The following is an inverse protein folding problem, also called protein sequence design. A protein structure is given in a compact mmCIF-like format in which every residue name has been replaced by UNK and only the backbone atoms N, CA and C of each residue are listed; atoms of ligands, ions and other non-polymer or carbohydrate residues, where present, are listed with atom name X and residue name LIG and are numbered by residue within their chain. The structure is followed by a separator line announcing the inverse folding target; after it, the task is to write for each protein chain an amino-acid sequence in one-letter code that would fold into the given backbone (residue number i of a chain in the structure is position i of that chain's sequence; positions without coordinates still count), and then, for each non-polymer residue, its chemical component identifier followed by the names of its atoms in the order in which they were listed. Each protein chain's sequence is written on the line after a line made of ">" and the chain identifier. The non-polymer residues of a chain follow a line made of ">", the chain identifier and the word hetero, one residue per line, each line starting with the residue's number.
data_IF_848583350630
#
_entry.id   IF_848583350630
#
_cell.length_a   1.000
_cell.length_b   1.000
_cell.length_c   1.000
_cell.angle_alpha   90.00
_cell.angle_beta   90.00
_cell.angle_gamma   90.00
#
_symmetry.space_group_name_H-M   'P 1'
#
loop_
_entity.id
_entity.type
_entity.pdbx_description
1 polymer ?
#
# COMPACT_ATOMS: atom_id res chain seq x y z
N UNK A 1 3.82 16.35 -13.32
CA UNK A 1 4.12 15.15 -13.85
C UNK A 1 2.75 14.26 -13.69
N UNK A 2 2.31 13.83 -14.95
CA UNK A 2 1.20 13.00 -14.97
C UNK A 2 1.06 11.26 -15.04
N UNK A 3 0.57 10.92 -14.09
CA UNK A 3 0.50 9.27 -13.81
C UNK A 3 -1.46 8.66 -14.40
N UNK A 4 -1.25 8.04 -15.21
CA UNK A 4 -2.00 7.39 -15.79
C UNK A 4 -2.36 5.93 -16.16
N UNK A 5 -3.15 4.88 -15.42
CA UNK A 5 -3.54 4.06 -14.98
C UNK A 5 -4.35 3.48 -15.51
N UNK A 6 -4.09 2.33 -16.90
CA UNK A 6 -5.43 1.33 -17.20
C UNK A 6 -5.64 -0.10 -16.22
N UNK A 7 -7.07 0.10 -16.37
CA UNK A 7 -7.51 -1.12 -15.99
C UNK A 7 -8.22 -1.79 -16.75
N UNK A 8 -7.60 -3.06 -16.60
CA UNK A 8 -8.58 -3.99 -17.20
C UNK A 8 -9.85 -4.92 -16.41
N UNK A 9 -11.03 -4.20 -16.49
CA UNK A 9 -12.04 -5.24 -16.24
C UNK A 9 -12.95 -6.11 -16.73
N UNK A 10 -13.01 -7.43 -16.33
CA UNK A 10 -14.22 -8.30 -16.70
C UNK A 10 -15.14 -8.28 -15.76
N UNK A 11 -16.27 -7.84 -16.08
CA UNK A 11 -17.62 -8.27 -15.93
C UNK A 11 -17.89 -9.73 -15.15
N UNK A 12 -18.90 -9.60 -14.07
CA UNK A 12 -19.57 -10.66 -14.07
C UNK A 12 -20.37 -10.42 -12.88
N UNK A 13 -21.82 -10.12 -12.56
CA UNK A 13 -22.89 -10.08 -11.44
C UNK A 13 -22.81 -11.29 -10.79
N UNK A 14 -22.89 -11.66 -9.82
CA UNK A 14 -24.22 -12.88 -9.48
C UNK A 14 -24.24 -12.92 -7.94
N UNK A 15 -24.92 -12.47 -6.93
CA UNK A 15 -25.23 -13.05 -5.50
C UNK A 15 -25.54 -14.66 -5.32
N UNK A 16 -24.63 -14.79 -4.13
CA UNK A 16 -25.45 -16.07 -3.77
C UNK A 16 -24.86 -15.55 -2.18
N UNK A 17 -26.06 -15.70 -1.33
CA UNK A 17 -25.95 -15.82 -0.15
C UNK A 17 -26.64 -17.12 0.55
N UNK A 18 -25.25 -18.11 1.03
CA UNK A 18 -25.39 -19.20 1.85
C UNK A 18 -25.11 -18.85 3.51
N UNK A 19 -25.88 -19.20 4.23
CA UNK A 19 -25.89 -19.43 5.57
C UNK A 19 -25.55 -20.81 6.17
N UNK A 20 -24.64 -20.46 6.85
CA UNK A 20 -24.25 -22.18 7.22
C UNK A 20 -24.17 -21.82 9.10
N UNK A 21 -25.50 -22.88 9.37
CA UNK A 21 -25.73 -22.93 10.85
C UNK A 21 -24.63 -23.96 11.74
N UNK A 22 -24.37 -23.71 12.88
CA UNK A 22 -23.36 -24.45 13.24
C UNK A 22 -24.16 -25.57 14.13
N UNK A 23 -23.22 -26.46 14.26
CA UNK A 23 -23.25 -27.93 15.17
C UNK A 23 -22.61 -28.15 15.89
N UNK A 24 -22.19 -28.16 17.70
CA UNK A 24 -21.18 -28.96 18.16
C UNK A 24 -20.95 -30.02 18.20
N UNK A 25 -19.97 -30.66 17.68
CA UNK A 25 -20.18 -32.22 17.78
C UNK A 25 -18.84 -32.61 19.12
N UNK A 26 -20.00 -33.27 20.21
CA UNK A 26 -18.94 -33.92 21.06
C UNK A 26 -18.60 -34.86 21.16
N UNK A 27 -17.34 -35.12 21.22
CA UNK A 27 -16.57 -36.88 21.11
C UNK A 27 -15.69 -36.59 22.51
N UNK A 28 -15.78 -38.24 22.93
CA UNK A 28 -15.96 -38.72 24.34
C UNK A 28 -14.46 -39.40 24.03
N UNK A 29 -13.75 -39.22 25.36
CA UNK A 29 -13.06 -40.44 25.78
C UNK A 29 -12.86 -41.56 25.50
N UNK A 30 -11.27 -41.79 25.10
CA UNK A 30 -10.50 -43.40 24.97
C UNK A 30 -9.44 -42.96 25.84
N UNK A 31 -9.19 -43.77 27.52
CA UNK A 31 -8.16 -43.55 28.27
C UNK A 31 -7.07 -45.17 27.75
N UNK A 32 -5.64 -44.97 27.77
CA UNK A 32 -4.91 -45.68 28.06
C UNK A 32 -3.61 -44.92 29.02
N UNK A 33 -3.81 -45.82 30.06
CA UNK A 33 -2.84 -45.64 31.20
C UNK A 33 -1.16 -45.76 30.70
N UNK A 34 -0.43 -45.35 31.12
CA UNK A 34 1.16 -45.75 31.86
C UNK A 34 1.31 -44.83 33.02
N UNK A 35 2.06 -45.55 34.01
CA UNK A 35 2.47 -44.56 35.19
C UNK A 35 4.22 -44.08 35.29
N UNK A 36 4.20 -43.00 35.59
CA UNK A 36 5.33 -43.06 36.69
C UNK A 36 5.31 -41.81 37.55
N UNK A 37 5.29 -42.10 38.53
CA UNK A 37 6.10 -41.10 39.72
C UNK A 37 6.56 -40.05 40.11
N UNK A 38 6.14 -39.55 41.27
CA UNK A 38 6.97 -38.05 41.65
C UNK A 38 7.35 -36.99 41.51
N UNK A 39 6.68 -36.04 42.27
CA UNK A 39 7.22 -35.29 43.36
C UNK A 39 6.57 -34.10 43.72
N UNK A 40 5.21 -33.88 44.99
CA UNK A 40 4.80 -33.15 45.28
C UNK A 40 5.72 -31.81 46.27
N UNK A 41 5.42 -30.55 46.08
CA UNK A 41 5.03 -29.73 47.10
C UNK A 41 4.15 -28.38 46.49
N UNK A 42 3.17 -28.39 47.74
CA UNK A 42 2.13 -27.88 47.39
C UNK A 42 2.87 -26.31 48.14
N UNK A 43 2.11 -25.07 46.92
CA UNK A 43 1.89 -23.62 48.16
C UNK A 43 0.44 -23.30 47.55
N UNK A 44 -0.74 -23.23 48.59
CA UNK A 44 -1.68 -22.11 48.59
C UNK A 44 -0.96 -20.81 48.06
N UNK A 45 -1.53 -19.73 47.33
CA UNK A 45 -1.66 -18.15 47.53
C UNK A 45 -2.94 -17.82 47.03
N UNK A 46 -4.00 -17.25 47.06
CA UNK A 46 -4.84 -16.20 46.70
C UNK A 46 -5.26 -16.07 45.99
N UNK A 47 -7.05 -15.96 45.68
CA UNK A 47 -8.06 -15.26 44.45
C UNK A 47 -7.69 -13.79 44.96
N UNK A 48 -7.94 -13.39 43.91
CA UNK A 48 -8.26 -11.86 44.26
C UNK A 48 -8.55 -11.52 42.76
N UNK A 49 -10.50 -11.00 42.96
CA UNK A 49 -11.09 -10.33 41.96
C UNK A 49 -10.47 -8.53 42.20
N UNK A 50 -10.14 -8.16 40.94
CA UNK A 50 -10.58 -7.18 40.43
C UNK A 50 -11.42 -6.77 39.40
N UNK A 51 -12.38 -6.57 38.63
CA UNK A 51 -13.54 -5.37 38.92
C UNK A 51 -13.11 -4.07 37.82
N UNK A 52 -13.19 -4.67 36.54
CA UNK A 52 -13.55 -3.46 35.41
C UNK A 52 -13.24 -1.72 35.55
N UNK A 53 -12.46 -1.34 35.32
CA UNK A 53 -12.43 0.19 35.21
C UNK A 53 -11.95 0.50 33.96
N UNK A 54 -12.61 1.20 33.29
CA UNK A 54 -12.33 1.93 32.12
C UNK A 54 -11.68 3.29 31.78
N UNK A 55 -10.51 3.29 31.88
CA UNK A 55 -10.32 4.61 31.73
C UNK A 55 -9.93 5.30 30.44
N UNK A 56 -10.26 6.28 30.54
CA UNK A 56 -10.48 7.23 29.00
C UNK A 56 -9.45 7.01 27.53
N UNK A 57 -9.95 7.42 26.54
CA UNK A 57 -9.61 7.24 25.03
C UNK A 57 -8.40 8.59 25.25
N UNK A 58 -7.20 8.52 25.75
CA UNK A 58 -6.02 9.62 25.25
C UNK A 58 -5.68 9.22 23.86
N UNK A 59 -5.59 7.98 23.28
CA UNK A 59 -4.81 7.77 22.02
C UNK A 59 -5.76 8.33 20.92
N UNK A 60 -6.62 8.37 20.99
CA UNK A 60 -7.70 8.62 20.09
C UNK A 60 -7.51 10.01 19.82
N UNK A 61 -7.50 11.34 20.92
CA UNK A 61 -7.19 12.57 20.47
C UNK A 61 -5.95 12.91 19.86
N UNK A 62 -5.03 12.04 20.06
CA UNK A 62 -3.73 12.30 19.29
C UNK A 62 -3.34 12.35 17.92
N UNK A 63 -3.96 11.12 17.67
CA UNK A 63 -4.02 10.32 16.47
C UNK A 63 -5.14 11.00 15.32
N UNK A 64 -5.99 11.85 15.55
CA UNK A 64 -7.10 12.58 15.06
C UNK A 64 -5.98 13.88 14.25
N UNK A 65 -5.59 14.30 15.85
CA UNK A 65 -4.93 15.84 15.74
C UNK A 65 -3.98 15.75 14.49
N UNK A 66 -3.34 14.35 14.64
CA UNK A 66 -1.92 14.36 13.38
C UNK A 66 -3.01 14.03 12.36
N UNK A 67 -3.80 13.40 11.88
CA UNK A 67 -4.22 13.55 10.84
C UNK A 67 -5.07 14.44 9.98
N UNK A 68 -5.47 15.73 10.97
CA UNK A 68 -5.89 16.92 10.86
C UNK A 68 -5.32 17.55 10.04
N UNK A 69 -4.01 17.90 11.11
CA UNK A 69 -2.70 18.70 10.12
C UNK A 69 -2.51 18.52 8.97
N UNK A 70 -2.90 17.21 8.15
CA UNK A 70 -2.68 16.75 6.76
C UNK A 70 -3.58 17.58 5.91
N UNK A 71 -5.02 18.03 6.35
CA UNK A 71 -6.27 18.87 5.72
C UNK A 71 -6.47 20.19 6.04
N UNK A 72 -5.49 20.80 7.14
CA UNK A 72 -5.44 22.34 7.46
C UNK A 72 -4.83 22.80 7.24
N UNK A 73 -4.72 24.09 7.63
CA UNK A 73 -3.66 25.43 7.08
C UNK A 73 -3.35 25.51 6.00
N UNK A 74 -2.00 25.37 5.84
CA UNK A 74 -1.95 25.49 4.33
C UNK A 74 -1.14 24.09 3.47
N UNK A 75 -2.26 22.91 3.98
CA UNK A 75 -2.21 21.92 2.91
C UNK A 75 -2.95 22.02 1.97
N UNK A 76 -2.49 21.75 0.53
CA UNK A 76 -3.59 21.47 -0.70
C UNK A 76 -4.16 20.19 -0.76
N UNK A 77 -4.81 19.98 -1.41
CA UNK A 77 -5.57 18.70 -1.16
C UNK A 77 -6.26 18.61 -2.47
N UNK A 78 -5.39 17.54 -3.32
CA UNK A 78 -6.13 17.20 -5.29
C UNK A 78 -6.71 15.89 -4.77
N UNK A 79 -7.64 15.54 -5.31
CA UNK A 79 -8.61 14.45 -5.13
C UNK A 79 -8.26 13.45 -6.90
N UNK A 80 -8.50 12.23 -7.05
CA UNK A 80 -8.43 11.62 -7.39
C UNK A 80 -8.44 9.78 -6.92
N UNK A 81 -8.15 8.90 -7.79
CA UNK A 81 -8.23 7.06 -7.23
C UNK A 81 -7.73 7.38 -5.84
N UNK A 82 -6.99 7.92 -5.45
CA UNK A 82 -6.99 8.58 -4.25
C UNK A 82 -6.36 9.81 -3.54
N UNK A 83 -6.19 11.00 -2.31
CA UNK A 83 -5.97 11.98 -2.07
C UNK A 83 -4.53 12.16 -2.51
N UNK A 84 -4.12 13.70 -3.06
CA UNK A 84 -2.54 13.85 -3.03
C UNK A 84 -2.73 15.27 -2.38
N UNK A 85 -1.90 15.32 -1.19
CA UNK A 85 -1.79 16.27 -0.44
C UNK A 85 -0.75 16.85 -0.23
N UNK A 86 -0.25 18.47 -0.77
CA UNK A 86 0.80 19.26 -0.61
C UNK A 86 1.06 20.00 0.53
N UNK A 87 1.71 20.17 1.20
CA UNK A 87 2.08 21.10 2.52
C UNK A 87 3.31 21.51 2.43
N UNK A 88 3.82 22.80 2.05
CA UNK A 88 4.75 23.53 1.60
C UNK A 88 5.43 22.71 0.74
N UNK A 89 6.87 22.25 0.92
CA UNK A 89 7.64 21.29 -0.58
C UNK A 89 7.47 19.61 -0.56
N UNK A 90 6.67 19.64 0.54
CA UNK A 90 6.21 17.71 0.91
C UNK A 90 5.16 17.43 -0.27
N UNK A 91 5.11 16.31 -0.63
CA UNK A 91 4.06 15.24 -0.82
C UNK A 91 3.62 14.18 -0.24
N UNK A 92 2.23 14.45 0.59
CA UNK A 92 2.17 13.08 0.93
C UNK A 92 0.84 12.62 -0.09
N UNK A 93 0.66 10.70 0.25
CA UNK A 93 -0.87 10.27 -0.41
C UNK A 93 -1.58 9.83 0.64
N UNK A 94 -2.55 9.92 0.56
CA UNK A 94 -3.63 9.48 1.78
C UNK A 94 -4.33 8.13 0.61
N UNK A 95 -4.10 7.47 1.26
CA UNK A 95 -4.27 5.78 0.30
C UNK A 95 -5.65 4.93 1.26
N UNK A 96 -6.82 5.48 0.56
CA UNK A 96 -7.73 4.22 0.78
C UNK A 96 -7.56 2.74 1.48
N UNK A 97 -7.77 2.33 2.01
CA UNK A 97 -7.65 1.00 2.35
C UNK A 97 -8.45 0.05 1.22
N UNK A 98 -9.36 0.26 0.51
CA UNK A 98 -10.08 -0.10 -0.66
C UNK A 98 -9.49 -0.12 -1.45
N UNK A 99 -8.84 0.64 -2.17
CA UNK A 99 -7.65 1.12 -3.29
C UNK A 99 -6.49 -0.23 -3.07
N UNK A 100 -6.05 -0.08 -1.64
CA UNK A 100 -4.67 -1.02 -1.11
C UNK A 100 -5.39 -2.40 -2.27
N UNK A 101 -4.18 -3.31 -2.57
CA UNK A 101 -4.21 -4.22 -3.10
C UNK A 101 -4.78 -4.57 -4.78
N UNK A 102 -5.42 -3.26 -4.99
CA UNK A 102 -5.35 -2.94 -6.43
C UNK A 102 -4.36 -3.13 -7.12
N UNK A 103 -4.25 -3.43 -8.41
CA UNK A 103 -3.40 -2.54 -9.75
C UNK A 103 -3.27 -1.80 -10.33
N UNK A 104 -2.21 -1.11 -10.35
CA UNK A 104 -2.89 0.21 -10.69
C UNK A 104 -0.97 0.58 -11.53
N UNK A 105 -1.52 0.95 -13.31
CA UNK A 105 -0.73 1.10 -13.78
C UNK A 105 -0.16 2.56 -13.31
N UNK A 106 1.10 3.16 -13.48
CA UNK A 106 2.00 4.32 -13.30
C UNK A 106 2.37 4.51 -14.67
N UNK A 107 2.01 5.98 -15.48
CA UNK A 107 2.37 5.73 -16.62
C UNK A 107 3.20 7.46 -16.10
N UNK A 108 4.62 7.53 -16.87
CA UNK A 108 5.37 8.79 -16.68
C UNK A 108 5.47 9.30 -17.89
N UNK A 109 5.08 11.03 -17.76
CA UNK A 109 5.36 11.68 -18.97
C UNK A 109 6.15 12.69 -18.54
N UNK A 110 6.73 13.01 -20.01
CA UNK A 110 7.40 14.52 -19.56
C UNK A 110 6.46 16.03 -19.43
N UNK A 111 6.48 16.79 -18.50
CA UNK A 111 5.54 18.01 -18.22
C UNK A 111 6.00 19.24 -19.09
N UNK A 112 7.94 18.72 -19.20
CA UNK A 112 8.74 20.00 -19.46
C UNK A 112 9.82 19.65 -19.86
N UNK A 113 10.67 19.96 -20.88
CA UNK A 113 11.77 19.22 -21.47
C UNK A 113 13.18 20.84 -21.76
N UNK A 114 14.23 20.41 -21.45
CA UNK A 114 15.19 21.05 -21.58
C UNK A 114 15.17 22.15 -23.50
N UNK A 115 15.75 22.22 -23.86
CA UNK A 115 16.29 22.74 -25.20
C UNK A 115 16.33 21.27 -26.20
N UNK A 116 17.44 21.05 -25.48
CA UNK A 116 18.25 19.98 -25.74
C UNK A 116 17.92 18.97 -26.07
N UNK A 117 17.14 18.23 -24.47
CA UNK A 117 16.56 17.03 -24.93
C UNK A 117 14.84 17.37 -26.16
N UNK A 118 14.27 18.37 -26.55
CA UNK A 118 13.82 18.65 -27.22
C UNK A 118 14.44 18.35 -28.81
N UNK A 119 15.83 19.31 -29.01
CA UNK A 119 16.24 18.72 -30.29
C UNK A 119 16.66 17.54 -30.71
N UNK A 120 16.99 16.56 -29.32
CA UNK A 120 17.04 15.28 -29.46
C UNK A 120 15.64 14.46 -29.37
N UNK A 121 14.61 14.86 -30.06
CA UNK A 121 13.03 14.23 -30.39
C UNK A 121 12.53 13.79 -29.02
N UNK A 122 13.05 14.25 -27.80
CA UNK A 122 12.25 14.12 -26.56
C UNK A 122 11.24 15.64 -26.24
N UNK A 123 10.34 15.12 -26.49
CA UNK A 123 9.15 16.59 -26.29
C UNK A 123 8.55 16.31 -25.38
N UNK A 124 7.30 17.09 -24.42
CA UNK A 124 6.37 17.67 -23.78
C UNK A 124 5.43 16.66 -24.36
N UNK A 125 4.63 15.61 -23.06
CA UNK A 125 3.72 14.95 -23.59
C UNK A 125 4.20 13.69 -24.01
N UNK A 126 5.50 13.16 -24.24
CA UNK A 126 5.53 12.08 -24.33
C UNK A 126 5.92 10.90 -22.40
N UNK A 127 6.09 9.88 -22.97
CA UNK A 127 5.45 8.65 -22.03
C UNK A 127 7.11 8.59 -22.33
N UNK A 128 7.74 7.98 -21.29
CA UNK A 128 8.95 7.47 -21.10
C UNK A 128 9.06 6.13 -20.60
N UNK A 129 8.34 5.72 -19.23
CA UNK A 129 7.80 4.82 -18.50
C UNK A 129 6.73 4.43 -17.74
N UNK A 130 5.93 2.81 -17.53
CA UNK A 130 5.39 2.23 -17.62
C UNK A 130 5.25 1.47 -16.92
N UNK A 131 4.67 1.06 -15.29
CA UNK A 131 4.77 0.26 -14.83
C UNK A 131 3.78 -0.53 -13.72
N UNK A 132 3.19 -1.71 -13.88
CA UNK A 132 2.13 -1.77 -12.81
C UNK A 132 2.97 -2.12 -11.50
N UNK A 133 2.18 -1.16 -10.47
CA UNK A 133 2.01 -1.50 -9.31
C UNK A 133 1.01 -1.91 -8.23
N UNK A 134 1.18 -2.48 -7.36
CA UNK A 134 0.42 -2.10 -6.05
C UNK A 134 0.83 -2.09 -4.77
N UNK A 135 0.16 -1.57 -4.24
CA UNK A 135 0.22 -0.85 -3.39
C UNK A 135 -0.07 -1.74 -1.68
N UNK A 136 0.26 -2.33 -0.83
CA UNK A 136 0.22 -3.21 0.29
C UNK A 136 0.52 -2.58 1.71
N UNK A 137 -0.42 -2.56 2.51
CA UNK A 137 -0.30 -2.62 3.85
C UNK A 137 0.91 -3.70 4.78
N UNK A 138 1.64 -3.03 5.40
CA UNK A 138 2.20 -4.22 6.08
C UNK A 138 2.01 -4.18 7.39
N UNK A 139 0.93 -4.71 8.02
CA UNK A 139 0.81 -4.20 9.63
C UNK A 139 1.82 -5.03 10.29
N UNK A 140 3.05 -5.87 10.11
CA UNK A 140 3.79 -5.91 10.53
C UNK A 140 4.80 -4.77 10.86
N UNK A 141 5.09 -4.55 9.81
CA UNK A 141 6.44 -3.18 9.75
C UNK A 141 5.21 -1.58 10.02
N UNK A 142 4.17 -1.95 10.69
CA UNK A 142 3.49 -0.29 10.12
C UNK A 142 4.16 0.70 8.38
N UNK A 143 3.99 -0.04 7.17
CA UNK A 143 4.24 0.49 6.56
C UNK A 143 3.53 0.19 5.35
N UNK A 144 3.63 1.03 4.27
CA UNK A 144 3.00 0.92 2.97
C UNK A 144 4.13 0.35 2.05
N UNK A 145 3.92 -0.98 1.41
CA UNK A 145 4.76 -1.55 0.64
C UNK A 145 4.34 -1.37 -1.08
N UNK A 146 5.29 -1.07 -2.21
CA UNK A 146 4.39 -0.84 -3.68
C UNK A 146 5.12 -2.39 -4.20
N UNK A 147 4.94 -2.66 -4.31
CA UNK A 147 5.11 -4.13 -5.36
C UNK A 147 5.33 -3.96 -6.70
N UNK A 148 5.81 -4.13 -7.73
CA UNK A 148 5.96 -4.06 -9.05
C UNK A 148 4.56 -5.19 -9.70
N UNK A 149 4.34 -5.22 -10.31
CA UNK A 149 3.02 -6.39 -11.15
C UNK A 149 3.29 -6.41 -12.05
N UNK A 150 3.23 -7.59 -13.00
CA UNK A 150 3.25 -7.96 -14.64
C UNK A 150 1.78 -8.25 -15.02
N UNK A 151 1.28 -7.46 -15.97
CA UNK A 151 0.38 -7.96 -16.62
C UNK A 151 0.25 -9.57 -16.94
N UNK A 152 -0.92 -10.62 -16.37
CA UNK A 152 -0.92 -12.09 -16.72
C UNK A 152 -1.70 -12.44 -17.42
N UNK A 153 -1.81 -13.21 -18.18
CA UNK A 153 -3.00 -13.99 -19.33
C UNK A 153 -4.05 -14.13 -18.64
N UNK A 154 -5.26 -13.61 -18.38
CA UNK A 154 -6.69 -14.55 -18.14
C UNK A 154 -6.59 -15.73 -18.53
N UNK A 155 -6.94 -16.39 -17.14
CA UNK A 155 -7.28 -18.26 -16.79
C UNK A 155 -8.26 -18.12 -16.15
N UNK A 156 -8.59 -19.89 -16.88
CA UNK A 156 -10.49 -20.35 -15.82
C UNK A 156 -9.77 -20.44 -14.68
N UNK A 157 -11.08 -20.02 -13.51
CA UNK A 157 -10.49 -20.29 -12.56
C UNK A 157 -10.57 -21.85 -12.16
N UNK A 158 -9.44 -22.19 -11.02
CA UNK A 158 -8.81 -23.53 -10.94
C UNK A 158 -8.00 -24.23 -11.81
N UNK A 159 -7.51 -23.36 -12.73
CA UNK A 159 -6.11 -23.77 -13.50
C UNK A 159 -5.12 -24.12 -12.84
N UNK A 160 -4.58 -25.39 -13.09
CA UNK A 160 -3.22 -25.75 -12.16
C UNK A 160 -2.29 -25.05 -12.35
N UNK A 161 -1.82 -24.93 -13.48
CA UNK A 161 -0.81 -24.52 -14.60
C UNK A 161 -0.87 -22.91 -13.47
N UNK A 162 -1.76 -22.39 -12.98
CA UNK A 162 -2.44 -20.95 -12.74
C UNK A 162 -1.20 -20.70 -11.03
N UNK A 163 -2.11 -22.06 -10.90
CA UNK A 163 -1.55 -22.32 -9.00
C UNK A 163 -0.20 -22.31 -8.98
N UNK A 164 0.54 -23.13 -9.91
CA UNK A 164 1.54 -23.40 -9.81
C UNK A 164 2.84 -22.71 -10.42
N UNK A 165 2.31 -21.13 -10.97
CA UNK A 165 3.09 -20.44 -11.52
C UNK A 165 2.91 -19.21 -10.15
N UNK A 166 1.41 -19.17 -9.64
CA UNK A 166 1.38 -18.21 -8.41
C UNK A 166 2.66 -18.69 -7.23
N UNK A 167 2.39 -19.95 -7.07
CA UNK A 167 3.63 -20.52 -5.68
C UNK A 167 4.61 -20.36 -6.27
N UNK A 168 4.99 -20.69 -7.49
CA UNK A 168 6.79 -20.34 -7.99
C UNK A 168 7.25 -18.36 -8.28
N UNK A 169 6.51 -17.98 -8.46
CA UNK A 169 6.75 -16.46 -8.51
C UNK A 169 6.64 -15.68 -7.55
N UNK A 170 7.30 -14.90 -6.83
CA UNK A 170 6.44 -13.39 -5.84
C UNK A 170 7.03 -12.04 -6.60
N UNK A 171 5.77 -11.11 -6.59
CA UNK A 171 6.53 -9.88 -7.71
C UNK A 171 7.22 -8.98 -6.48
N UNK A 172 8.24 -8.61 -6.84
CA UNK A 172 9.09 -7.47 -5.85
C UNK A 172 8.53 -6.73 -5.55
N UNK A 173 8.94 -6.44 -4.14
CA UNK A 173 9.12 -4.68 -3.55
C UNK A 173 9.79 -3.77 -4.42
N UNK A 174 9.30 -2.66 -4.55
CA UNK A 174 10.19 -1.95 -5.42
C UNK A 174 10.36 -0.32 -4.26
N UNK A 175 9.07 -0.06 -3.58
CA UNK A 175 9.20 0.71 -2.29
C UNK A 175 8.40 0.22 -1.17
N UNK A 176 9.11 0.94 0.27
CA UNK A 176 8.92 1.18 1.11
C UNK A 176 8.45 2.29 1.75
N UNK A 177 7.44 2.55 2.21
CA UNK A 177 6.75 3.99 2.79
C UNK A 177 6.66 4.42 4.00
N UNK A 178 6.69 5.06 4.95
CA UNK A 178 6.67 5.09 6.45
C UNK A 178 5.46 5.80 6.64
N UNK A 179 4.36 5.32 7.11
CA UNK A 179 3.10 5.85 7.66
C UNK A 179 2.93 6.89 8.55
N UNK A 180 2.80 7.96 8.31
CA UNK A 180 2.61 9.03 9.02
C UNK A 180 1.71 9.67 9.74
N UNK A 181 0.36 9.21 8.85
CA UNK A 181 -1.08 9.21 9.91
C UNK A 181 -1.54 7.93 9.91
N UNK A 182 -2.81 7.50 10.39
CA UNK A 182 -4.14 6.78 10.33
C UNK A 182 -5.18 8.28 9.80
N UNK A 183 -5.99 7.58 8.74
CA UNK A 183 -7.34 8.23 9.35
C UNK A 183 -8.24 8.19 10.52
N UNK A 184 -8.95 8.88 11.13
CA UNK A 184 -9.77 8.62 12.50
C UNK A 184 -10.58 7.72 12.61
N UNK A 185 -11.22 7.07 11.24
CA UNK A 185 -12.24 5.97 11.34
C UNK A 185 -11.09 4.41 10.81
N UNK A 186 -9.68 4.87 10.53
CA UNK A 186 -8.56 4.30 10.56
C UNK A 186 -8.81 3.23 8.59
N UNK A 187 -9.99 4.01 7.77
CA UNK A 187 -9.91 3.30 6.69
C UNK A 187 -8.72 4.16 5.79
N UNK A 188 -8.12 4.75 6.19
CA UNK A 188 -7.32 5.60 4.68
C UNK A 188 -5.92 5.79 5.39
N UNK A 189 -4.98 5.65 5.33
CA UNK A 189 -3.33 6.10 5.35
C UNK A 189 -2.91 6.78 4.92
N UNK A 190 -1.81 7.47 5.62
CA UNK A 190 -1.02 9.03 5.11
C UNK A 190 0.47 8.96 4.65
N UNK A 191 1.01 8.69 3.57
CA UNK A 191 2.71 7.98 3.71
C UNK A 191 3.00 9.24 2.57
N UNK A 192 4.60 9.73 2.98
CA UNK A 192 5.25 10.93 2.42
C UNK A 192 5.93 10.08 1.07
N UNK A 193 5.93 10.76 0.11
CA UNK A 193 5.93 10.61 -1.28
C UNK A 193 7.25 10.72 -1.70
N UNK A 194 7.94 12.00 -1.15
CA UNK A 194 9.34 12.67 -2.23
C UNK A 194 10.17 12.15 -2.70
N UNK A 195 10.50 10.58 -1.84
CA UNK A 195 11.70 9.95 -2.22
C UNK A 195 12.01 9.14 -3.55
N UNK A 196 10.47 8.53 -4.11
CA UNK A 196 10.13 8.09 -5.25
C UNK A 196 10.53 9.59 -6.69
N UNK A 197 10.26 10.81 -5.97
CA UNK A 197 10.47 11.66 -7.74
C UNK A 197 11.79 12.41 -7.10
N UNK A 198 12.27 12.24 -6.55
CA UNK A 198 13.71 13.42 -5.87
C UNK A 198 14.78 12.25 -7.11
N UNK A 199 14.65 11.34 -7.32
CA UNK A 199 15.72 10.95 -8.26
C UNK A 199 17.07 9.78 -7.70
N UNK A 200 16.83 9.83 -5.87
CA UNK A 200 17.07 8.66 -5.26
C UNK A 200 17.05 7.80 -5.46
N UNK A 201 15.61 7.25 -5.33
CA UNK A 201 15.38 6.15 -5.78
C UNK A 201 15.05 5.83 -6.94
N UNK A 202 15.10 4.98 -7.91
CA UNK A 202 15.08 4.65 -9.22
C UNK A 202 13.98 3.90 -9.69
N UNK A 203 13.50 2.89 -8.95
CA UNK A 203 12.43 1.98 -8.79
C UNK A 203 11.26 2.12 -9.29
N UNK A 204 10.65 3.89 -9.14
CA UNK A 204 9.33 4.52 -9.57
C UNK A 204 9.92 5.40 -11.00
N UNK A 205 11.16 5.66 -11.00
CA UNK A 205 11.00 6.78 -11.76
C UNK A 205 12.68 6.62 -11.90
N UNK A 206 13.20 6.53 -13.38
CA UNK A 206 14.52 6.40 -13.90
C UNK A 206 14.45 7.24 -15.16
N UNK A 207 14.20 8.70 -15.23
CA UNK A 207 13.91 9.22 -16.34
C UNK A 207 15.21 9.19 -17.14
N UNK A 208 16.48 9.20 -16.45
CA UNK A 208 17.61 9.05 -17.68
C UNK A 208 18.13 7.47 -18.17
N UNK A 209 18.12 6.93 -17.43
CA UNK A 209 18.35 5.59 -18.06
C UNK A 209 16.94 4.90 -19.34
N UNK A 210 15.77 5.53 -18.88
CA UNK A 210 14.72 5.14 -19.49
C UNK A 210 14.93 5.62 -20.89
N UNK A 211 15.04 7.24 -20.94
CA UNK A 211 15.49 7.61 -22.27
C UNK A 211 16.75 7.50 -22.88
N UNK A 212 17.62 6.56 -22.26
CA UNK A 212 19.47 6.57 -22.76
C UNK A 212 20.30 7.11 -22.69
N UNK A 213 19.74 8.50 -21.61
CA UNK A 213 20.70 9.49 -21.67
C UNK A 213 21.66 9.41 -20.58
N UNK A 214 23.07 9.38 -21.20
CA UNK A 214 24.28 9.63 -19.51
C UNK A 214 23.94 10.12 -18.75
N UNK A 215 23.77 9.86 -17.73
CA UNK A 215 23.81 10.88 -15.91
C UNK A 215 22.82 10.09 -15.18
N UNK A 216 22.47 10.81 -14.08
CA UNK A 216 22.03 10.84 -12.69
C UNK A 216 21.47 11.96 -12.32
N UNK A 217 19.81 11.94 -12.24
CA UNK A 217 19.16 13.03 -11.37
C UNK A 217 19.65 13.51 -10.23
N UNK A 218 19.99 14.65 -10.19
CA UNK A 218 20.78 15.87 -9.14
C UNK A 218 19.76 15.48 -7.74
N UNK A 219 19.69 14.89 -6.82
CA UNK A 219 18.55 15.12 -6.01
C UNK A 219 17.94 16.14 -5.43
N UNK A 220 19.34 16.97 -4.89
CA UNK A 220 19.27 18.48 -3.96
C UNK A 220 18.84 19.28 -5.25
N UNK A 221 18.64 19.24 -6.38
CA UNK A 221 18.44 20.51 -7.70
C UNK A 221 16.64 19.82 -8.28
N UNK A 222 16.20 18.70 -7.56
CA UNK A 222 15.29 18.22 -8.06
C UNK A 222 13.89 18.81 -7.39
N UNK A 223 13.03 19.22 -8.24
CA UNK A 223 11.69 20.05 -7.74
C UNK A 223 10.35 19.50 -7.97
N UNK A 224 9.80 19.02 -7.21
CA UNK A 224 8.36 18.72 -7.81
C UNK A 224 7.17 20.10 -8.26
N UNK A 225 7.00 19.93 -9.36
CA UNK A 225 5.55 21.22 -9.26
C UNK A 225 4.25 20.57 -9.19
N UNK A 226 4.11 19.48 -9.59
CA UNK A 226 2.63 18.99 -9.24
C UNK A 226 2.60 17.21 -9.24
N UNK A 227 1.79 16.85 -8.58
CA UNK A 227 1.63 15.05 -8.85
C UNK A 227 0.14 15.44 -8.98
N UNK A 228 -0.07 14.19 -9.92
CA UNK A 228 -1.91 14.32 -10.47
C UNK A 228 -2.47 13.03 -10.55
N UNK A 229 -3.05 12.30 -9.54
CA UNK A 229 -3.85 10.83 -10.00
C UNK A 229 -5.06 10.96 -10.86
N UNK A 230 -4.81 10.36 -12.10
CA UNK A 230 -6.39 10.81 -12.97
C UNK A 230 -7.14 9.48 -12.57
N UNK A 231 -8.57 9.60 -12.10
CA UNK A 231 -9.59 8.31 -13.12
C UNK A 231 -10.03 8.15 -13.92
N UNK A 232 -9.35 6.67 -14.65
CA UNK A 232 -10.10 6.73 -15.90
C UNK A 232 -11.48 5.71 -15.94
N UNK A 233 -12.76 5.95 -16.33
CA UNK A 233 -13.43 5.66 -16.16
C UNK A 233 -13.96 4.75 -17.40
#
# INVERSE_FOLDING_TARGET
>A
MYINLLNHRSFLKAAAAVAITAVPFSASVYAANNDDESSSRSFLFFKKKNKHTAQPDTTSSSTKEKYDDFHSGDAVVSDGIFKVIKKGADYYFEIPRSVLGRDMLVVNKFTRVPLELNSAGVNRGINYANQMIRFELDSATSMVRARQQRPMPDVKNGNAIATSVADNYISPFIAAFKIEAYSPDSTAVVIKVNDIFNGKNTSFNNVFSDINIGGSAISDLSRRTFVRLNVFE
#
